data_IF_259879785806
#
_entry.id   IF_259879785806
#
_cell.length_a   1.000
_cell.length_b   1.000
_cell.length_c   1.000
_cell.angle_alpha   90.00
_cell.angle_beta   90.00
_cell.angle_gamma   90.00
#
_symmetry.space_group_name_H-M   'P 1'
#
loop_
_entity.id
_entity.type
_entity.pdbx_description
1 polymer ?
#
# COMPACT_ATOMS: atom_id res chain seq x y z
N UNK A 1 -4.37 -21.17 7.12
CA UNK A 1 -3.96 -20.35 6.83
C UNK A 1 -2.90 -20.00 8.02
N UNK A 2 -1.26 -20.02 7.14
CA UNK A 2 -0.19 -19.55 7.88
C UNK A 2 -0.28 -18.38 8.27
N UNK A 3 0.65 -17.28 9.36
CA UNK A 3 1.03 -16.30 9.41
C UNK A 3 1.52 -15.45 8.08
N UNK A 4 0.85 -15.35 6.88
CA UNK A 4 1.96 -14.66 6.50
C UNK A 4 1.71 -13.24 6.86
N UNK A 5 3.13 -12.83 7.04
CA UNK A 5 4.03 -12.24 7.14
C UNK A 5 3.97 -10.67 6.91
N UNK A 6 2.71 -10.22 7.29
CA UNK A 6 2.35 -9.14 6.69
C UNK A 6 2.65 -7.92 6.95
N UNK A 7 3.91 -7.90 7.79
CA UNK A 7 4.91 -6.57 8.62
C UNK A 7 6.33 -6.77 7.79
N UNK A 8 6.22 -8.22 6.79
CA UNK A 8 7.99 -7.88 6.50
C UNK A 8 7.91 -9.07 4.88
N UNK A 9 8.26 -7.90 4.32
CA UNK A 9 8.32 -8.64 2.62
C UNK A 9 9.23 -7.94 1.85
N UNK A 10 9.11 -8.12 0.47
CA UNK A 10 9.68 -7.39 -0.39
C UNK A 10 9.14 -6.26 -1.47
N UNK A 11 9.52 -4.87 -1.44
CA UNK A 11 9.05 -4.14 -3.16
C UNK A 11 9.48 -4.52 -3.98
N UNK A 12 8.96 -5.01 -5.36
CA UNK A 12 9.66 -5.80 -6.37
C UNK A 12 9.83 -4.80 -7.26
N UNK A 13 10.93 -3.94 -8.07
CA UNK A 13 10.78 -3.49 -9.27
C UNK A 13 11.40 -3.56 -10.58
N UNK A 14 10.07 -4.20 -11.44
CA UNK A 14 10.27 -4.52 -12.42
C UNK A 14 10.12 -3.53 -13.84
N UNK A 15 11.13 -3.93 -14.82
CA UNK A 15 11.04 -3.09 -16.30
C UNK A 15 11.46 -4.05 -17.11
N UNK A 16 11.38 -3.32 -18.31
CA UNK A 16 11.35 -4.15 -19.89
C UNK A 16 12.66 -4.21 -20.20
N UNK A 17 13.64 -3.24 -19.54
CA UNK A 17 14.96 -3.27 -19.83
C UNK A 17 16.16 -2.82 -18.22
N UNK A 18 17.16 -3.52 -18.41
CA UNK A 18 17.93 -3.42 -17.26
C UNK A 18 17.45 -4.62 -16.11
N UNK A 19 18.31 -4.23 -14.73
CA UNK A 19 18.31 -5.39 -14.09
C UNK A 19 17.01 -5.40 -12.39
N UNK A 20 16.92 -5.92 -12.33
CA UNK A 20 15.24 -6.00 -11.25
C UNK A 20 16.35 -5.75 -9.89
N UNK A 21 15.20 -4.73 -9.54
CA UNK A 21 15.63 -4.28 -8.01
C UNK A 21 14.28 -4.24 -7.06
N UNK A 22 15.07 -4.40 -5.72
CA UNK A 22 14.17 -5.08 -4.60
C UNK A 22 14.65 -4.25 -3.54
N UNK A 23 13.31 -3.81 -2.81
CA UNK A 23 13.41 -3.39 -1.18
C UNK A 23 13.14 -4.54 -0.34
N UNK A 24 14.03 -5.17 0.67
CA UNK A 24 13.46 -6.22 1.36
C UNK A 24 12.77 -5.08 2.75
N UNK A 25 11.75 -5.21 3.00
CA UNK A 25 11.23 -4.27 4.56
C UNK A 25 11.20 -5.35 5.71
N UNK A 26 11.08 -5.05 6.77
CA UNK A 26 10.15 -5.28 8.07
C UNK A 26 10.25 -4.54 9.11
N UNK A 27 9.36 -4.29 9.42
CA UNK A 27 8.61 -3.86 10.53
C UNK A 27 8.60 -4.79 12.19
N UNK A 28 9.26 -3.33 12.84
CA UNK A 28 9.04 -4.03 14.63
C UNK A 28 7.96 -3.98 14.83
N UNK A 29 6.76 -5.06 14.87
CA UNK A 29 5.33 -4.71 15.19
C UNK A 29 5.20 -4.74 17.08
N UNK A 30 4.78 -4.15 17.87
CA UNK A 30 4.46 -4.04 19.07
C UNK A 30 3.62 -5.61 19.44
N UNK A 31 3.71 -6.39 20.65
CA UNK A 31 2.72 -7.04 21.33
C UNK A 31 1.34 -6.31 21.42
N UNK A 32 0.44 -6.62 21.18
CA UNK A 32 -0.20 -6.14 21.19
C UNK A 32 -1.56 -6.63 22.41
N UNK A 33 -1.59 -6.31 23.62
CA UNK A 33 -2.34 -6.70 24.91
C UNK A 33 -3.55 -7.22 24.19
N UNK A 34 -4.60 -8.34 25.08
CA UNK A 34 -5.84 -8.47 24.69
C UNK A 34 -7.25 -7.20 24.88
N UNK A 35 -6.86 -6.46 25.74
CA UNK A 35 -7.77 -5.47 26.50
C UNK A 35 -7.78 -4.57 25.13
N UNK A 36 -6.44 -4.40 24.75
CA UNK A 36 -6.51 -3.19 23.25
C UNK A 36 -7.22 -4.05 21.57
N UNK A 37 -7.85 -5.11 21.43
CA UNK A 37 -8.07 -5.84 20.66
C UNK A 37 -9.46 -6.31 21.01
N UNK A 38 -10.14 -5.86 22.19
CA UNK A 38 -11.34 -5.80 22.20
C UNK A 38 -12.51 -4.88 21.06
N UNK A 39 -13.62 -5.13 20.85
CA UNK A 39 -14.38 -4.82 19.78
C UNK A 39 -14.39 -3.78 19.93
N UNK A 40 -14.39 -2.88 21.74
CA UNK A 40 -14.74 -1.37 21.77
C UNK A 40 -14.11 -0.56 20.97
N UNK A 41 -12.56 -0.87 20.70
CA UNK A 41 -11.48 0.16 20.46
C UNK A 41 -11.48 0.16 18.63
N UNK A 42 -12.44 -0.33 18.20
CA UNK A 42 -12.83 -0.40 16.80
C UNK A 42 -13.41 -0.05 16.23
N UNK A 43 -14.38 0.99 17.05
CA UNK A 43 -15.91 1.57 16.25
C UNK A 43 -15.69 2.91 15.47
N UNK A 44 -14.10 2.77 15.16
CA UNK A 44 -14.11 4.12 13.59
C UNK A 44 -14.10 3.54 12.75
N UNK A 45 -13.84 2.25 12.85
CA UNK A 45 -14.10 1.68 11.51
C UNK A 45 -15.05 1.46 10.77
N UNK A 46 -16.73 1.61 11.73
CA UNK A 46 -17.89 1.29 11.43
C UNK A 46 -18.18 0.16 10.37
N UNK A 47 -17.65 -0.87 10.69
CA UNK A 47 -17.68 -2.39 10.49
C UNK A 47 -19.25 -2.74 10.26
N UNK A 48 -19.69 -3.06 8.94
CA UNK A 48 -21.58 -3.95 9.37
C UNK A 48 -21.49 -4.70 10.04
N UNK A 49 -22.28 -5.48 10.22
CA UNK A 49 -22.65 -6.50 10.98
C UNK A 49 -22.28 -8.20 10.06
N UNK A 50 -21.94 -8.01 9.28
CA UNK A 50 -21.64 -9.24 8.32
C UNK A 50 -19.83 -9.29 8.54
N UNK A 51 -19.73 -7.91 8.56
CA UNK A 51 -18.37 -7.89 8.98
C UNK A 51 -17.58 -8.02 10.20
N UNK A 52 -18.81 -8.08 11.33
CA UNK A 52 -18.45 -7.83 13.07
C UNK A 52 -18.17 -9.11 13.02
N UNK A 53 -19.33 -10.34 11.76
CA UNK A 53 -19.03 -11.63 12.38
C UNK A 53 -17.77 -12.51 11.97
N UNK A 54 -16.89 -11.95 11.17
CA UNK A 54 -15.73 -12.15 10.46
C UNK A 54 -14.68 -11.20 11.20
N UNK A 55 -14.84 -10.54 12.06
CA UNK A 55 -13.39 -9.73 13.09
C UNK A 55 -13.43 -10.71 14.01
N UNK A 56 -12.28 -11.41 13.63
CA UNK A 56 -12.09 -12.54 14.76
C UNK A 56 -10.66 -11.54 15.51
N UNK A 57 -10.53 -12.27 16.55
CA UNK A 57 -8.99 -11.86 17.49
C UNK A 57 -7.49 -11.62 16.68
N UNK A 58 -7.50 -12.55 15.35
CA UNK A 58 -6.37 -12.21 14.94
C UNK A 58 -6.49 -10.72 13.24
N UNK A 59 -8.03 -11.04 13.09
CA UNK A 59 -7.63 -9.41 12.35
C UNK A 59 -7.63 -8.11 13.13
N UNK A 60 -8.16 -8.09 14.55
CA UNK A 60 -8.02 -7.15 15.91
C UNK A 60 -6.51 -6.82 15.63
N UNK A 61 -5.88 -8.02 16.06
CA UNK A 61 -4.51 -7.72 16.27
C UNK A 61 -3.69 -7.03 15.32
N UNK A 62 -3.72 -7.56 13.95
CA UNK A 62 -3.10 -7.08 12.55
C UNK A 62 -3.67 -5.69 12.56
N UNK A 63 -4.83 -5.59 12.67
CA UNK A 63 -5.25 -3.86 12.76
C UNK A 63 -4.97 -3.03 13.40
N UNK A 64 -4.51 -3.57 14.85
CA UNK A 64 -3.84 -2.64 15.75
C UNK A 64 -2.33 -2.49 15.44
N UNK A 65 -1.60 -3.17 15.09
CA UNK A 65 -0.69 -3.43 14.82
C UNK A 65 -0.18 -2.41 13.58
N UNK A 66 -0.81 -2.83 12.49
CA UNK A 66 -0.70 -1.64 11.23
C UNK A 66 -1.06 -0.16 12.10
N UNK A 67 -1.90 0.27 12.87
CA UNK A 67 -2.45 1.57 13.47
C UNK A 67 -0.85 1.65 13.96
N UNK A 68 -0.29 0.97 15.06
CA UNK A 68 0.85 1.18 15.32
C UNK A 68 2.66 1.16 15.05
N UNK A 69 1.78 0.83 13.64
CA UNK A 69 3.58 1.22 12.60
C UNK A 69 4.07 2.83 12.59
N UNK A 70 5.90 2.19 12.95
CA UNK A 70 6.44 3.46 13.02
C UNK A 70 6.67 4.55 11.79
N UNK A 71 6.05 5.42 11.83
CA UNK A 71 5.88 6.84 10.57
C UNK A 71 7.40 6.91 10.30
N UNK A 72 8.32 6.94 11.08
CA UNK A 72 9.49 7.19 10.73
C UNK A 72 10.28 5.58 9.89
N UNK A 73 9.80 4.64 10.26
CA UNK A 73 10.54 3.70 9.03
C UNK A 73 9.75 3.20 7.91
N UNK A 74 8.93 3.66 7.91
CA UNK A 74 7.37 3.68 6.88
C UNK A 74 8.33 4.93 6.05
N UNK A 75 8.59 5.74 6.57
CA UNK A 75 9.05 7.38 5.80
C UNK A 75 10.84 6.52 5.25
N UNK A 76 11.48 5.93 6.03
CA UNK A 76 12.94 5.23 5.47
C UNK A 76 12.54 4.48 4.46
N UNK A 77 12.20 3.22 4.62
CA UNK A 77 11.95 2.55 3.25
C UNK A 77 11.06 3.32 1.79
N UNK A 78 10.38 4.39 2.05
CA UNK A 78 9.82 4.85 1.30
C UNK A 78 10.85 6.21 0.38
N UNK A 79 11.50 6.44 1.30
CA UNK A 79 13.12 7.16 0.44
C UNK A 79 14.00 5.96 0.08
N UNK A 80 14.19 5.19 0.47
CA UNK A 80 14.58 4.07 -0.14
C UNK A 80 14.56 3.68 -1.88
N UNK A 81 12.81 3.62 -1.67
CA UNK A 81 12.23 3.34 -2.78
C UNK A 81 12.21 4.72 -3.85
N UNK A 82 12.24 5.71 -3.44
CA UNK A 82 12.19 7.18 -4.51
C UNK A 82 13.24 7.16 -4.78
N UNK A 83 14.75 6.90 -4.11
CA UNK A 83 16.38 7.04 -4.66
C UNK A 83 16.39 6.24 -5.59
N UNK A 84 15.73 4.97 -5.59
CA UNK A 84 16.09 3.73 -6.46
C UNK A 84 15.20 4.12 -7.60
N UNK A 85 13.99 4.83 -7.74
CA UNK A 85 13.17 5.04 -8.79
C UNK A 85 13.94 6.14 -9.63
N UNK A 86 14.04 7.44 -9.04
CA UNK A 86 15.13 8.15 -9.30
C UNK A 86 16.09 7.82 -9.89
N UNK A 87 17.35 7.09 -9.44
CA UNK A 87 18.30 6.20 -9.95
C UNK A 87 18.45 5.68 -11.35
N UNK A 88 17.24 5.27 -11.37
CA UNK A 88 16.82 4.57 -12.60
C UNK A 88 17.32 5.25 -14.29
N UNK A 89 17.58 4.81 -14.95
CA UNK A 89 17.01 5.83 -16.52
C UNK A 89 15.81 5.63 -17.37
N UNK A 90 15.20 6.63 -17.11
CA UNK A 90 14.34 6.77 -18.11
C UNK A 90 13.86 5.74 -19.23
N UNK A 91 14.75 5.70 -20.11
CA UNK A 91 14.70 5.30 -21.20
C UNK A 91 14.67 3.65 -20.91
N UNK A 92 14.47 2.96 -20.43
CA UNK A 92 14.37 1.70 -20.20
C UNK A 92 12.65 1.49 -19.87
N UNK A 93 12.40 2.23 -20.29
CA UNK A 93 10.86 1.63 -20.13
C UNK A 93 9.91 2.39 -18.77
N UNK A 94 8.53 1.69 -18.87
CA UNK A 94 8.21 2.00 -17.72
C UNK A 94 8.59 1.01 -16.33
N UNK A 95 8.60 1.66 -14.81
CA UNK A 95 9.02 0.86 -13.81
C UNK A 95 7.73 0.50 -13.39
N UNK A 96 7.74 -0.65 -12.94
CA UNK A 96 6.47 -1.62 -12.49
C UNK A 96 6.84 -1.80 -11.34
N UNK A 97 5.93 -1.18 -10.15
CA UNK A 97 6.48 -1.51 -8.75
C UNK A 97 5.61 -2.59 -7.99
N UNK A 98 5.74 -3.67 -7.81
CA UNK A 98 4.98 -4.17 -6.76
C UNK A 98 4.71 -4.52 -5.40
N UNK A 99 4.08 -4.30 -4.47
CA UNK A 99 3.87 -4.71 -3.27
C UNK A 99 2.56 -5.12 -2.56
N UNK A 100 2.73 -6.25 -1.28
CA UNK A 100 1.52 -6.04 -0.58
C UNK A 100 1.53 -5.91 0.65
N UNK A 101 0.60 -6.22 1.79
CA UNK A 101 0.63 -5.45 3.00
C UNK A 101 1.19 -4.28 3.39
N UNK A 102 2.02 -4.48 4.09
CA UNK A 102 2.85 -3.33 4.67
C UNK A 102 3.41 -2.63 3.93
N UNK A 103 3.96 -3.22 2.50
CA UNK A 103 4.29 -2.82 1.70
C UNK A 103 4.21 -1.56 0.94
N UNK A 104 2.76 -2.11 1.02
CA UNK A 104 1.64 -0.69 0.24
C UNK A 104 1.80 0.49 0.68
N UNK A 105 2.23 0.99 2.41
CA UNK A 105 2.13 2.02 2.81
C UNK A 105 3.25 2.45 2.73
N UNK A 106 4.54 1.98 2.31
CA UNK A 106 5.75 2.43 1.59
C UNK A 106 6.03 3.14 0.07
N UNK A 107 4.78 2.53 -0.43
CA UNK A 107 4.56 3.00 -2.03
C UNK A 107 3.82 4.14 -1.91
N UNK A 108 2.46 3.58 -0.97
CA UNK A 108 1.55 5.21 -1.02
C UNK A 108 2.46 6.49 -0.42
N UNK A 109 3.48 6.26 0.76
CA UNK A 109 4.15 7.46 1.18
C UNK A 109 5.24 7.38 0.10
N UNK A 110 5.55 6.51 -0.84
CA UNK A 110 6.22 7.25 -2.10
C UNK A 110 5.90 7.91 -2.71
N UNK A 111 4.51 7.56 -3.58
CA UNK A 111 3.81 8.58 -4.22
C UNK A 111 3.54 9.57 -4.08
N UNK A 112 3.22 9.80 -2.29
CA UNK A 112 2.72 10.94 -1.72
C UNK A 112 3.44 12.19 -0.85
N UNK A 113 5.30 11.30 -1.24
CA UNK A 113 5.92 12.09 -1.17
C UNK A 113 6.44 13.40 -1.92
N UNK A 114 5.78 13.47 -3.09
CA UNK A 114 5.76 13.91 -4.34
C UNK A 114 7.58 14.20 -4.63
N UNK A 115 8.17 13.25 -4.59
CA UNK A 115 9.71 12.89 -4.94
C UNK A 115 10.01 11.91 -6.07
N UNK A 116 9.30 11.36 -6.48
CA UNK A 116 9.32 10.72 -7.53
C UNK A 116 9.49 11.63 -8.86
N UNK A 117 11.19 11.38 -9.53
CA UNK A 117 10.65 12.33 -10.84
C UNK A 117 9.83 12.59 -12.12
N UNK A 118 9.91 13.38 -12.50
CA UNK A 118 8.55 13.23 -13.27
C UNK A 118 8.84 12.90 -15.22
N UNK A 119 9.98 12.48 -15.69
CA UNK A 119 10.56 11.69 -16.78
C UNK A 119 10.46 10.15 -16.21
N UNK A 120 9.81 9.86 -14.99
CA UNK A 120 9.97 8.06 -15.08
C UNK A 120 8.49 7.63 -15.51
N UNK A 121 7.90 6.99 -16.21
CA UNK A 121 6.54 6.34 -16.05
C UNK A 121 6.86 5.52 -14.76
N UNK A 122 5.71 5.49 -13.93
CA UNK A 122 5.80 4.95 -13.05
C UNK A 122 4.25 3.52 -12.66
N UNK A 123 4.56 2.48 -12.34
CA UNK A 123 3.03 1.98 -12.49
C UNK A 123 3.26 1.09 -10.95
N UNK A 124 2.51 1.24 -9.99
CA UNK A 124 2.14 0.56 -8.63
C UNK A 124 0.89 -0.41 -8.83
N UNK A 125 1.69 -1.55 -8.45
CA UNK A 125 0.60 -2.81 -8.44
C UNK A 125 0.82 -3.14 -7.24
N UNK A 126 -0.28 -2.72 -6.11
CA UNK A 126 -0.77 -3.08 -4.95
C UNK A 126 -1.96 -3.79 -4.55
N UNK A 127 -1.17 -4.75 -4.05
CA UNK A 127 -2.11 -6.13 -3.87
C UNK A 127 -2.34 -6.14 -2.05
N UNK A 128 -3.11 -6.71 -1.33
CA UNK A 128 -3.77 -6.66 -0.09
C UNK A 128 -3.25 -5.29 0.89
N UNK A 129 -4.03 -4.57 0.24
CA UNK A 129 -3.90 -3.31 0.50
C UNK A 129 -5.00 -2.46 1.29
N UNK A 130 -4.74 -2.86 2.71
CA UNK A 130 -6.19 -2.19 3.76
C UNK A 130 -5.61 -0.62 3.56
N UNK A 131 -6.50 0.20 2.90
CA UNK A 131 -6.27 1.23 2.57
C UNK A 131 -6.74 2.84 3.84
N UNK A 132 -7.85 1.82 4.54
CA UNK A 132 -8.28 2.50 5.68
C UNK A 132 -7.36 3.02 6.62
N UNK A 133 -6.35 1.89 6.56
CA UNK A 133 -5.45 2.09 7.90
C UNK A 133 -4.06 2.84 7.69
N UNK A 134 -4.32 3.76 6.37
CA UNK A 134 -2.84 4.47 5.96
C UNK A 134 -3.04 5.63 6.91
N UNK A 135 -1.57 5.99 7.28
CA UNK A 135 -1.22 7.14 8.19
C UNK A 135 -1.98 8.38 7.87
N UNK A 136 -2.79 9.23 7.87
CA UNK A 136 -2.78 10.14 7.32
C UNK A 136 -1.74 11.62 7.20
N UNK A 137 -0.99 11.15 8.10
CA UNK A 137 0.86 12.58 8.17
C UNK A 137 1.16 11.87 7.40
N UNK A 138 1.63 10.50 6.31
CA UNK A 138 2.15 10.53 5.21
C UNK A 138 2.04 10.68 4.19
N UNK A 139 0.23 10.97 4.08
CA UNK A 139 0.05 11.37 3.02
C UNK A 139 -0.17 13.39 2.78
N UNK A 140 1.09 13.14 2.57
CA UNK A 140 1.90 14.91 2.93
C UNK A 140 1.39 15.96 1.37
N UNK A 141 1.43 15.21 -0.15
CA UNK A 141 1.41 16.03 -1.17
C UNK A 141 0.01 15.34 -1.88
N UNK A 142 -0.92 16.31 -2.76
CA UNK A 142 -1.70 16.11 -3.18
C UNK A 142 -2.01 16.19 -4.54
N UNK A 143 -0.34 16.75 -5.45
CA UNK A 143 0.26 17.42 -6.62
C UNK A 143 -0.45 16.20 -7.54
N UNK A 144 -0.74 16.69 -8.83
CA UNK A 144 -1.03 15.79 -10.14
C UNK A 144 -0.44 15.28 -10.15
N UNK A 145 -0.32 13.55 -10.19
CA UNK A 145 0.77 12.83 -10.38
C UNK A 145 0.23 12.03 -11.84
N UNK A 146 0.86 13.00 -13.06
CA UNK A 146 0.70 12.93 -14.02
C UNK A 146 1.27 11.45 -14.70
N UNK A 147 2.45 11.36 -14.03
CA UNK A 147 3.79 9.83 -14.57
C UNK A 147 3.24 8.55 -13.85
N UNK A 148 1.81 8.72 -12.85
CA UNK A 148 1.99 7.71 -11.52
C UNK A 148 0.85 7.29 -12.24
N UNK A 149 0.60 5.86 -12.10
CA UNK A 149 -0.42 4.88 -12.00
C UNK A 149 -0.89 4.07 -10.75
N UNK A 150 -1.87 3.81 -10.38
CA UNK A 150 -2.02 3.24 -9.04
C UNK A 150 -2.96 2.05 -9.53
N UNK A 151 -2.47 0.81 -9.64
CA UNK A 151 -3.24 -0.41 -10.09
C UNK A 151 -3.53 -1.15 -8.70
N UNK A 152 -4.72 -1.34 -7.99
CA UNK A 152 -4.96 -1.96 -6.74
C UNK A 152 -5.80 -3.05 -7.43
N UNK A 153 -4.93 -4.43 -6.43
CA UNK A 153 -5.76 -5.71 -6.67
C UNK A 153 -6.84 -5.99 -5.89
N UNK A 154 -8.16 -5.86 -6.51
CA UNK A 154 -9.36 -6.30 -5.41
C UNK A 154 -9.67 -7.54 -5.42
N UNK A 155 -9.13 -8.50 -6.46
CA UNK A 155 -9.36 -9.78 -6.41
C UNK A 155 -8.41 -10.77 -5.58
N UNK A 156 -7.49 -9.96 -4.99
CA UNK A 156 -6.56 -11.29 -3.91
C UNK A 156 -7.16 -11.42 -2.85
N UNK A 157 -6.61 -13.00 -2.53
CA UNK A 157 -7.26 -13.40 -1.50
C UNK A 157 -5.79 -12.93 -0.07
N UNK A 158 -6.44 -12.05 0.50
CA UNK A 158 -5.99 -11.34 1.32
C UNK A 158 -6.46 -11.53 2.84
N UNK A 159 -5.69 -11.40 3.85
CA UNK A 159 -6.35 -11.53 5.19
C UNK A 159 -7.85 -10.70 5.60
N UNK A 160 -8.08 -9.48 5.13
CA UNK A 160 -9.28 -8.71 5.30
C UNK A 160 -10.05 -8.91 3.76
N UNK A 161 -10.29 -9.83 3.22
CA UNK A 161 -11.06 -9.88 1.71
C UNK A 161 -13.07 -10.01 2.52
N UNK A 162 -12.93 -10.16 3.28
CA UNK A 162 -14.20 -9.94 4.22
C UNK A 162 -14.57 -8.78 5.22
N UNK A 163 -13.34 -7.94 4.75
CA UNK A 163 -13.73 -6.74 5.31
C UNK A 163 -13.80 -5.54 4.88
N UNK A 164 -14.35 -5.47 3.89
CA UNK A 164 -14.19 -4.29 2.81
C UNK A 164 -14.24 -2.95 3.70
N UNK A 165 -14.52 -2.71 4.85
CA UNK A 165 -14.45 -1.52 5.91
C UNK A 165 -12.52 -0.97 5.97
N UNK A 166 -11.81 -2.12 5.29
CA UNK A 166 -10.59 -2.16 5.79
C UNK A 166 -10.17 -1.50 4.20
N UNK A 167 -11.00 -2.11 3.12
CA UNK A 167 -10.29 -1.70 1.83
C UNK A 167 -10.77 -0.67 1.35
N UNK A 168 -12.06 0.37 2.27
CA UNK A 168 -12.43 1.53 1.26
C UNK A 168 -11.02 2.82 1.96
N UNK A 169 -11.13 3.30 0.41
CA UNK A 169 -10.48 4.33 0.59
C UNK A 169 -10.31 5.65 1.60
N UNK A 170 -9.81 6.42 2.26
CA UNK A 170 -10.08 6.99 3.33
C UNK A 170 -9.97 8.55 2.63
N UNK A 171 -10.65 9.54 2.78
CA UNK A 171 -11.44 10.85 2.06
C UNK A 171 -9.56 11.63 1.61
N UNK A 172 -8.41 11.71 2.77
CA UNK A 172 -7.49 12.22 2.31
C UNK A 172 -6.55 11.29 1.87
N UNK A 173 -6.97 10.52 1.34
CA UNK A 173 -5.80 9.29 -0.38
C UNK A 173 -6.72 9.35 -1.28
N UNK A 174 -6.44 10.76 -1.99
CA UNK A 174 -6.84 10.50 -3.54
C UNK A 174 -6.24 9.93 -4.77
N UNK A 175 -6.37 8.33 -4.28
CA UNK A 175 -5.84 7.53 -5.56
C UNK A 175 -6.92 7.81 -6.49
N UNK A 176 -6.01 8.20 -7.57
CA UNK A 176 -6.54 8.01 -8.96
C UNK A 176 -6.24 6.78 -9.99
N UNK A 177 -7.54 5.90 -9.52
CA UNK A 177 -6.85 3.90 -10.11
C UNK A 177 -7.19 4.94 -12.12
N UNK A 178 -5.97 4.12 -12.42
CA UNK A 178 -6.16 3.65 -13.81
C UNK A 178 -7.16 2.63 -14.17
N UNK A 179 -8.39 2.78 -15.02
CA UNK A 179 -9.30 1.54 -15.83
C UNK A 179 -8.25 1.31 -16.99
N UNK A 180 -8.08 0.02 -16.97
CA UNK A 180 -7.69 -0.48 -18.54
C UNK A 180 -8.27 -0.33 -19.36
N UNK A 181 -9.79 0.64 -19.61
CA UNK A 181 -10.49 0.63 -20.52
C UNK A 181 -9.87 1.76 -21.53
N UNK A 182 -8.89 2.38 -21.36
CA UNK A 182 -8.71 3.49 -22.28
C UNK A 182 -7.48 3.31 -23.09
N UNK A 183 -7.10 1.88 -23.08
CA UNK A 183 -5.92 1.06 -24.55
C UNK A 183 -6.73 1.00 -25.70
N UNK A 184 -7.89 0.89 -25.65
CA UNK A 184 -8.59 0.38 -26.70
C UNK A 184 -9.51 1.89 -27.64
N UNK A 185 -8.85 3.14 -27.46
CA UNK A 185 -9.29 4.05 -28.20
C UNK A 185 -7.90 4.49 -28.84
N UNK A 186 -6.64 4.07 -29.11
CA UNK A 186 -5.63 4.31 -30.10
C UNK A 186 -5.51 3.52 -30.94
N UNK A 187 -6.39 2.14 -30.75
CA UNK A 187 -5.92 1.53 -32.79
C UNK A 187 -7.28 1.72 -33.49
N UNK A 188 -7.39 2.71 -33.27
CA UNK A 188 -8.86 2.96 -34.57
C UNK A 188 -8.04 4.31 -35.33
#
# INVERSE_FOLDING_TARGET
>A
MTEQNIFKGKITLNRSKGPKKSINFKFDTPSIPLDQVVMHGFKDFNFQENEKRELSSNHRKIIRQFQHLCPLEITRYSNELVNIINSTNAEHGPIEIEASDAGTFICLTAIYSGRINNDHEVIFKLSSSPLRLFPKNLAKNHKNFKNIQIKLDGNCDCWFSKLESISKQPVYLKIKMYSESEDYKLAG
#
